data_IF_119464401524
#
_entry.id   IF_119464401524
#
_cell.length_a   1.000
_cell.length_b   1.000
_cell.length_c   1.000
_cell.angle_alpha   90.00
_cell.angle_beta   90.00
_cell.angle_gamma   90.00
#
_symmetry.space_group_name_H-M   'P 1'
#
loop_
_entity.id
_entity.type
_entity.pdbx_description
1 polymer ?
#
# COMPACT_ATOMS: atom_id res chain seq x y z
N UNK A 1 -33.68 -30.08 -51.72
CA UNK A 1 -32.94 -29.24 -52.18
C UNK A 1 -34.26 -28.18 -53.17
N UNK A 2 -34.68 -29.01 -54.02
CA UNK A 2 -35.82 -28.26 -55.04
C UNK A 2 -36.91 -27.08 -54.33
N UNK A 3 -37.40 -27.94 -53.56
CA UNK A 3 -38.75 -27.04 -53.22
C UNK A 3 -38.10 -25.90 -51.94
N UNK A 4 -37.01 -26.17 -51.24
CA UNK A 4 -36.65 -24.87 -50.77
C UNK A 4 -36.44 -24.36 -51.95
N UNK A 5 -35.97 -24.14 -52.57
CA UNK A 5 -35.38 -22.97 -53.59
C UNK A 5 -36.49 -22.34 -54.66
N UNK A 6 -37.58 -23.17 -54.56
CA UNK A 6 -38.98 -22.68 -54.93
C UNK A 6 -40.05 -22.28 -53.44
N UNK A 7 -39.64 -22.24 -52.55
CA UNK A 7 -39.91 -21.70 -51.42
C UNK A 7 -38.81 -20.38 -51.01
N UNK A 8 -37.66 -20.20 -51.24
CA UNK A 8 -36.98 -18.68 -51.28
C UNK A 8 -37.55 -18.30 -52.30
N UNK A 9 -37.80 -18.96 -53.86
CA UNK A 9 -38.33 -18.20 -55.05
C UNK A 9 -39.98 -17.32 -54.63
N UNK A 10 -40.56 -17.85 -53.95
CA UNK A 10 -41.84 -17.49 -53.59
C UNK A 10 -41.44 -16.24 -52.91
N UNK A 11 -40.77 -15.95 -52.23
CA UNK A 11 -40.94 -15.08 -50.73
C UNK A 11 -40.14 -14.13 -51.33
N UNK A 12 -39.04 -13.88 -52.36
CA UNK A 12 -38.32 -12.83 -53.10
C UNK A 12 -39.52 -12.17 -54.11
N UNK A 13 -40.11 -13.00 -54.47
CA UNK A 13 -41.51 -12.42 -55.71
C UNK A 13 -42.61 -11.36 -55.00
N UNK A 14 -42.46 -10.29 -55.46
CA UNK A 14 -43.71 -9.77 -54.84
C UNK A 14 -45.00 -9.87 -54.78
N UNK A 15 -45.75 -10.67 -56.19
CA UNK A 15 -46.44 -11.12 -56.52
C UNK A 15 -46.99 -12.16 -55.82
N UNK A 16 -46.34 -12.72 -55.19
CA UNK A 16 -46.06 -14.41 -54.69
C UNK A 16 -46.06 -13.96 -53.49
N UNK A 17 -45.45 -13.24 -52.61
CA UNK A 17 -45.04 -13.05 -51.52
C UNK A 17 -46.48 -13.36 -50.29
N UNK A 18 -48.00 -13.04 -50.91
CA UNK A 18 -48.89 -13.52 -49.99
C UNK A 18 -49.23 -14.87 -50.00
N UNK A 19 -49.19 -15.66 -50.93
CA UNK A 19 -49.11 -17.16 -51.09
C UNK A 19 -48.00 -17.67 -50.67
N UNK A 20 -47.07 -17.26 -50.21
CA UNK A 20 -45.69 -17.80 -49.58
C UNK A 20 -45.88 -17.53 -48.24
N UNK A 21 -46.16 -16.54 -47.61
CA UNK A 21 -47.17 -16.63 -46.03
C UNK A 21 -48.24 -17.46 -45.60
N UNK A 22 -48.80 -17.89 -46.52
CA UNK A 22 -50.07 -19.66 -46.36
C UNK A 22 -49.33 -20.73 -46.42
N UNK A 23 -48.47 -20.71 -47.51
CA UNK A 23 -48.08 -21.89 -47.87
C UNK A 23 -47.11 -22.57 -46.70
N UNK A 24 -45.85 -21.39 -46.43
CA UNK A 24 -44.41 -21.91 -45.93
C UNK A 24 -44.93 -21.49 -44.59
N UNK A 25 -44.89 -23.06 -43.80
CA UNK A 25 -45.16 -23.14 -42.08
C UNK A 25 -43.57 -22.07 -41.17
N UNK A 26 -44.04 -21.77 -39.75
CA UNK A 26 -42.89 -21.54 -39.31
C UNK A 26 -41.68 -22.35 -38.54
N UNK A 27 -41.38 -23.25 -39.45
CA UNK A 27 -40.31 -24.47 -38.98
C UNK A 27 -39.20 -23.62 -39.34
N UNK A 28 -38.42 -23.96 -37.88
CA UNK A 28 -37.01 -23.55 -38.02
C UNK A 28 -36.23 -24.43 -38.99
N UNK A 29 -36.89 -25.01 -39.11
CA UNK A 29 -35.27 -26.53 -40.73
C UNK A 29 -35.94 -25.24 -41.87
N UNK A 30 -36.93 -25.05 -41.69
CA UNK A 30 -37.42 -24.61 -43.18
C UNK A 30 -36.40 -23.28 -43.48
N UNK A 31 -36.68 -22.59 -41.92
CA UNK A 31 -35.86 -21.43 -41.77
C UNK A 31 -33.82 -21.34 -42.05
N UNK A 32 -33.31 -22.66 -41.83
CA UNK A 32 -32.44 -23.13 -42.27
C UNK A 32 -32.11 -23.16 -43.58
N UNK A 33 -32.91 -24.24 -44.20
CA UNK A 33 -32.66 -24.79 -45.36
C UNK A 33 -32.92 -22.97 -46.45
N UNK A 34 -33.87 -22.45 -46.09
CA UNK A 34 -33.42 -20.72 -46.54
C UNK A 34 -32.39 -20.10 -46.09
N UNK A 35 -31.71 -20.12 -45.05
CA UNK A 35 -30.89 -19.58 -44.99
C UNK A 35 -29.51 -20.03 -45.61
N UNK A 36 -29.32 -21.36 -45.77
CA UNK A 36 -28.13 -21.93 -46.09
C UNK A 36 -28.45 -21.82 -48.43
N UNK A 37 -29.67 -21.79 -48.18
CA UNK A 37 -29.57 -21.30 -49.57
C UNK A 37 -29.45 -19.76 -49.95
N UNK A 38 -29.72 -19.34 -49.04
CA UNK A 38 -29.40 -17.38 -49.14
C UNK A 38 -27.96 -17.04 -49.14
N UNK A 39 -27.32 -18.10 -48.09
CA UNK A 39 -25.53 -18.08 -48.29
C UNK A 39 -24.67 -18.83 -49.34
N UNK A 40 -25.16 -19.14 -50.00
CA UNK A 40 -24.87 -20.23 -51.27
C UNK A 40 -25.20 -19.07 -52.49
N UNK A 41 -26.40 -18.79 -52.93
CA UNK A 41 -26.76 -17.72 -53.74
C UNK A 41 -27.57 -16.19 -53.12
N UNK A 42 -26.64 -15.59 -52.85
CA UNK A 42 -26.54 -14.02 -52.09
C UNK A 42 -27.44 -13.47 -52.74
N UNK A 43 -29.40 -12.82 -52.30
CA UNK A 43 -29.96 -12.16 -53.29
C UNK A 43 -29.32 -10.58 -53.14
N UNK A 44 -29.52 -10.17 -54.35
CA UNK A 44 -29.81 -8.34 -54.10
C UNK A 44 -30.78 -7.48 -52.89
N UNK A 45 -30.30 -5.76 -53.17
CA UNK A 45 -30.89 -5.59 -51.37
C UNK A 45 -32.95 -5.71 -52.12
N UNK A 46 -33.47 -5.77 -52.48
CA UNK A 46 -34.73 -5.56 -52.38
C UNK A 46 -35.57 -7.40 -51.88
N UNK A 47 -34.29 -8.29 -52.34
CA UNK A 47 -34.90 -9.72 -52.36
C UNK A 47 -34.61 -9.42 -50.98
N UNK A 48 -32.95 -8.63 -50.20
CA UNK A 48 -33.49 -9.16 -48.80
C UNK A 48 -34.01 -8.73 -47.89
N UNK A 49 -34.88 -7.01 -48.08
CA UNK A 49 -35.95 -6.85 -47.97
C UNK A 49 -37.17 -7.81 -47.70
N UNK A 50 -37.49 -7.98 -48.49
CA UNK A 50 -38.60 -8.87 -48.74
C UNK A 50 -38.36 -10.57 -48.01
N UNK A 51 -36.67 -10.91 -47.77
CA UNK A 51 -36.56 -12.17 -46.78
C UNK A 51 -36.95 -11.47 -45.60
N UNK A 52 -36.83 -10.03 -45.13
CA UNK A 52 -36.29 -9.77 -43.94
C UNK A 52 -38.44 -9.82 -43.32
N UNK A 53 -38.64 -9.14 -44.22
CA UNK A 53 -40.31 -8.92 -44.08
C UNK A 53 -40.53 -10.37 -43.69
N UNK A 54 -40.87 -11.10 -44.65
CA UNK A 54 -40.89 -12.54 -44.57
C UNK A 54 -40.33 -13.45 -43.05
N UNK A 55 -39.05 -13.28 -42.88
CA UNK A 55 -38.76 -14.04 -41.30
C UNK A 55 -39.39 -13.36 -40.39
N UNK A 56 -39.58 -12.41 -40.11
CA UNK A 56 -40.21 -11.50 -38.90
C UNK A 56 -41.69 -11.96 -39.10
N UNK A 57 -42.54 -12.26 -39.84
CA UNK A 57 -43.54 -12.56 -40.01
C UNK A 57 -43.82 -14.30 -39.53
N UNK A 58 -42.97 -15.01 -39.54
CA UNK A 58 -42.79 -16.30 -39.69
C UNK A 58 -41.89 -16.29 -38.37
N UNK A 59 -41.67 -15.30 -37.43
CA UNK A 59 -40.83 -15.91 -36.22
C UNK A 59 -39.36 -16.65 -36.73
N UNK A 60 -38.77 -16.12 -37.70
CA UNK A 60 -37.30 -16.56 -38.22
C UNK A 60 -36.19 -16.06 -37.72
N UNK A 61 -35.85 -16.02 -36.26
CA UNK A 61 -34.71 -14.96 -35.85
C UNK A 61 -33.43 -15.15 -36.35
N UNK A 62 -32.76 -16.09 -37.04
CA UNK A 62 -31.34 -16.46 -37.78
C UNK A 62 -31.58 -15.50 -38.91
N UNK A 63 -32.44 -15.91 -39.97
CA UNK A 63 -32.96 -15.40 -40.83
C UNK A 63 -32.96 -13.84 -41.22
N UNK A 64 -33.67 -13.19 -40.14
CA UNK A 64 -33.81 -12.23 -39.70
C UNK A 64 -32.80 -11.16 -39.12
N UNK A 65 -32.15 -11.98 -38.23
CA UNK A 65 -30.61 -11.56 -37.72
C UNK A 65 -29.29 -11.18 -39.43
N UNK A 66 -29.49 -12.72 -40.42
CA UNK A 66 -29.01 -12.21 -41.52
C UNK A 66 -29.36 -11.23 -42.38
N UNK A 67 -30.70 -11.16 -42.58
CA UNK A 67 -31.12 -9.70 -43.29
C UNK A 67 -30.64 -8.64 -42.95
N UNK A 68 -30.74 -8.34 -41.30
CA UNK A 68 -30.20 -7.35 -40.73
C UNK A 68 -28.74 -6.80 -40.68
N UNK A 69 -28.08 -8.16 -40.51
CA UNK A 69 -26.38 -7.95 -41.37
C UNK A 69 -26.15 -7.49 -42.30
N UNK A 70 -27.05 -7.78 -43.69
CA UNK A 70 -26.85 -7.35 -45.04
C UNK A 70 -27.29 -6.08 -44.87
N UNK A 71 -28.41 -5.26 -44.90
CA UNK A 71 -28.84 -4.19 -45.03
C UNK A 71 -28.62 -2.66 -43.93
N UNK A 72 -28.49 -3.32 -42.68
CA UNK A 72 -28.52 -2.14 -41.72
C UNK A 72 -26.71 -2.44 -40.73
N UNK A 73 -26.39 -1.12 -40.32
CA UNK A 73 -25.57 -1.03 -39.70
C UNK A 73 -25.73 -1.73 -38.77
N UNK A 74 -24.36 -1.96 -37.93
CA UNK A 74 -24.77 -2.50 -36.99
C UNK A 74 -25.37 -2.46 -35.53
N UNK A 75 -25.12 -1.44 -35.47
CA UNK A 75 -26.16 -0.35 -34.49
C UNK A 75 -27.40 -0.43 -34.66
N UNK A 76 -27.72 -0.13 -35.72
CA UNK A 76 -29.53 -0.57 -36.28
C UNK A 76 -29.72 -1.55 -36.18
N UNK A 77 -28.72 -2.70 -36.64
CA UNK A 77 -29.08 -4.25 -36.44
C UNK A 77 -28.94 -4.84 -35.46
N UNK A 78 -28.28 -4.56 -34.07
CA UNK A 78 -28.54 -4.76 -32.71
C UNK A 78 -29.91 -4.63 -32.49
N UNK A 79 -29.89 -3.11 -32.50
CA UNK A 79 -31.31 -2.66 -31.57
C UNK A 79 -32.34 -3.08 -32.28
N UNK A 80 -32.58 -3.44 -33.74
CA UNK A 80 -34.00 -4.28 -34.35
C UNK A 80 -33.90 -5.43 -34.25
N UNK A 81 -32.98 -6.41 -33.96
CA UNK A 81 -32.84 -7.85 -33.84
C UNK A 81 -33.69 -7.91 -31.92
N UNK A 82 -33.81 -6.97 -31.37
CA UNK A 82 -33.75 -6.77 -30.01
C UNK A 82 -35.40 -6.49 -29.84
N UNK A 83 -35.78 -5.91 -30.32
CA UNK A 83 -37.32 -5.34 -30.56
C UNK A 83 -38.21 -6.44 -31.56
N UNK A 84 -37.79 -7.57 -31.72
CA UNK A 84 -38.19 -9.11 -32.44
C UNK A 84 -38.59 -9.98 -31.01
N UNK A 85 -39.83 -10.11 -31.61
CA UNK A 85 -40.58 -10.88 -30.85
C UNK A 85 -40.37 -12.07 -30.36
N UNK A 86 -39.94 -12.46 -29.14
CA UNK A 86 -39.11 -13.78 -28.81
C UNK A 86 -37.92 -13.66 -28.99
N UNK A 87 -37.27 -13.16 -28.25
CA UNK A 87 -35.81 -12.56 -28.71
C UNK A 87 -34.84 -13.71 -27.88
N UNK A 88 -35.56 -15.28 -28.23
CA UNK A 88 -34.56 -16.17 -27.27
C UNK A 88 -32.91 -16.67 -28.05
N UNK A 89 -32.13 -15.68 -27.93
CA UNK A 89 -31.01 -15.70 -27.60
C UNK A 89 -30.09 -16.22 -28.68
N UNK A 90 -31.09 -16.94 -30.07
CA UNK A 90 -30.26 -17.79 -31.14
C UNK A 90 -29.73 -16.76 -32.37
N UNK A 91 -31.02 -15.15 -32.43
CA UNK A 91 -30.94 -14.57 -33.46
C UNK A 91 -29.92 -13.16 -33.04
N UNK A 92 -29.75 -13.05 -32.13
CA UNK A 92 -28.91 -12.04 -31.50
C UNK A 92 -27.46 -13.10 -31.42
N UNK A 93 -27.30 -14.00 -30.94
CA UNK A 93 -25.92 -14.42 -31.07
C UNK A 93 -25.33 -14.91 -32.51
N UNK A 94 -26.21 -15.24 -33.08
CA UNK A 94 -26.26 -15.44 -34.31
C UNK A 94 -25.61 -14.05 -35.20
N UNK A 95 -26.44 -12.72 -35.12
CA UNK A 95 -25.73 -11.60 -35.62
C UNK A 95 -24.43 -10.95 -35.12
N UNK A 96 -23.91 -11.56 -33.57
CA UNK A 96 -23.24 -11.32 -33.13
C UNK A 96 -21.84 -12.10 -33.87
N UNK A 97 -22.37 -13.33 -34.16
CA UNK A 97 -21.45 -14.20 -34.68
C UNK A 97 -20.88 -13.57 -36.46
N UNK A 98 -21.77 -12.94 -36.82
CA UNK A 98 -21.54 -12.64 -38.11
C UNK A 98 -20.30 -11.02 -38.42
N UNK A 99 -20.10 -10.23 -37.29
CA UNK A 99 -19.64 -9.42 -36.92
C UNK A 99 -18.39 -9.92 -36.27
N UNK A 100 -16.93 -9.04 -36.82
CA UNK A 100 -16.11 -9.34 -36.41
C UNK A 100 -15.63 -8.08 -34.79
N UNK A 101 -14.62 -9.06 -34.21
CA UNK A 101 -14.45 -8.20 -32.59
C UNK A 101 -14.49 -6.90 -32.71
N UNK A 102 -13.77 -6.23 -33.79
CA UNK A 102 -13.82 -4.47 -33.93
C UNK A 102 -14.87 -3.58 -34.32
N UNK A 103 -15.96 -4.68 -35.01
CA UNK A 103 -17.13 -4.05 -35.60
C UNK A 103 -18.10 -3.87 -34.47
N UNK A 104 -17.86 -4.96 -33.37
CA UNK A 104 -18.91 -5.49 -32.28
C UNK A 104 -18.44 -4.57 -31.08
N UNK A 105 -17.10 -4.12 -31.06
CA UNK A 105 -16.66 -3.17 -29.95
C UNK A 105 -16.95 -2.03 -30.09
N UNK A 106 -16.69 -1.43 -31.75
CA UNK A 106 -16.50 0.20 -31.72
C UNK A 106 -18.52 0.40 -31.86
N UNK A 107 -19.38 -0.87 -31.94
CA UNK A 107 -20.83 -0.72 -31.79
C UNK A 107 -21.26 -0.75 -30.23
N UNK A 108 -20.48 -1.47 -29.92
CA UNK A 108 -21.13 -1.73 -27.93
C UNK A 108 -20.56 -0.45 -27.62
N UNK A 109 -19.63 0.35 -27.46
CA UNK A 109 -18.85 1.38 -26.95
C UNK A 109 -20.03 2.24 -27.26
N UNK A 110 -20.94 2.52 -28.25
CA UNK A 110 -21.99 3.79 -28.52
C UNK A 110 -23.39 3.08 -27.87
N UNK A 111 -23.72 2.28 -28.28
CA UNK A 111 -25.11 1.55 -27.38
C UNK A 111 -25.27 1.72 -25.85
N UNK A 112 -25.79 2.22 -25.74
CA UNK A 112 -26.89 2.55 -23.96
C UNK A 112 -27.84 1.64 -24.07
N UNK A 113 -28.17 0.89 -25.26
CA UNK A 113 -29.75 0.53 -24.52
C UNK A 113 -29.28 -0.58 -23.66
N UNK A 114 -29.81 -0.91 -22.67
CA UNK A 114 -29.26 -1.99 -21.50
C UNK A 114 -29.30 -3.41 -21.71
N UNK A 115 -30.88 -3.34 -22.62
CA UNK A 115 -31.17 -4.53 -23.42
C UNK A 115 -29.94 -4.87 -24.18
N UNK A 116 -29.48 -4.87 -25.07
CA UNK A 116 -27.97 -5.00 -25.39
C UNK A 116 -27.08 -5.56 -24.47
N UNK A 117 -26.46 -4.59 -23.46
CA UNK A 117 -25.73 -4.84 -22.94
C UNK A 117 -26.08 -6.37 -21.55
N UNK A 118 -27.56 -6.22 -21.02
CA UNK A 118 -27.86 -7.62 -20.68
C UNK A 118 -27.84 -8.77 -21.41
N UNK A 119 -27.55 -8.75 -22.72
CA UNK A 119 -27.34 -9.62 -23.67
C UNK A 119 -26.28 -10.14 -23.54
N UNK A 120 -25.03 -9.45 -23.87
CA UNK A 120 -23.73 -9.31 -23.92
C UNK A 120 -23.17 -10.26 -22.62
N UNK A 121 -23.71 -9.87 -21.72
CA UNK A 121 -23.20 -10.09 -20.33
C UNK A 121 -23.51 -11.92 -20.03
N UNK A 122 -25.02 -12.08 -20.48
CA UNK A 122 -25.13 -13.92 -20.61
C UNK A 122 -24.68 -14.63 -21.56
N UNK A 123 -23.71 -14.19 -22.79
CA UNK A 123 -22.86 -14.53 -23.32
C UNK A 123 -21.49 -14.69 -23.04
N UNK A 124 -21.01 -15.39 -22.50
CA UNK A 124 -19.80 -15.76 -21.65
C UNK A 124 -19.24 -15.56 -22.57
N UNK A 125 -18.99 -16.78 -24.07
CA UNK A 125 -18.07 -17.04 -25.07
C UNK A 125 -17.75 -15.71 -26.27
N UNK A 126 -18.93 -14.91 -26.10
CA UNK A 126 -18.74 -13.34 -26.74
C UNK A 126 -17.56 -12.75 -25.90
N UNK A 127 -18.01 -12.56 -24.43
CA UNK A 127 -17.06 -11.66 -23.53
C UNK A 127 -15.95 -12.16 -23.47
N UNK A 128 -15.06 -13.40 -23.73
CA UNK A 128 -14.30 -14.35 -23.92
C UNK A 128 -13.42 -13.44 -24.81
N UNK A 129 -14.25 -13.93 -26.00
CA UNK A 129 -13.77 -13.29 -27.44
C UNK A 129 -13.56 -11.77 -27.57
N UNK A 130 -14.43 -11.05 -26.68
CA UNK A 130 -13.77 -9.53 -26.65
C UNK A 130 -12.82 -9.43 -26.00
N UNK A 131 -12.51 -9.99 -24.91
CA UNK A 131 -11.51 -9.55 -23.74
C UNK A 131 -9.55 -9.13 -24.58
N UNK A 132 -9.34 -9.51 -25.54
CA UNK A 132 -8.10 -9.92 -25.97
C UNK A 132 -7.81 -8.31 -27.00
N UNK A 133 -8.76 -7.65 -27.27
CA UNK A 133 -9.13 -6.08 -27.71
C UNK A 133 -9.87 -4.82 -27.49
N UNK A 134 -9.96 -5.19 -25.58
CA UNK A 134 -9.93 -4.12 -25.14
C UNK A 134 -9.04 -3.14 -24.92
N UNK A 135 -9.93 -1.69 -25.08
CA UNK A 135 -9.61 -0.22 -24.68
C UNK A 135 -9.59 -0.03 -23.37
N UNK A 136 -8.94 0.17 -22.28
CA UNK A 136 -9.39 0.54 -20.73
C UNK A 136 -9.83 1.78 -20.44
N UNK A 137 -9.34 3.05 -21.86
CA UNK A 137 -9.56 4.12 -21.63
C UNK A 137 -11.16 4.38 -21.96
N UNK A 138 -11.67 2.94 -22.99
CA UNK A 138 -13.23 3.65 -23.11
C UNK A 138 -13.77 2.84 -21.92
N UNK A 139 -14.73 3.65 -21.47
CA UNK A 139 -16.48 3.13 -20.37
C UNK A 139 -16.99 1.82 -20.37
N UNK A 140 -17.16 1.30 -21.89
CA UNK A 140 -17.51 -0.22 -22.01
C UNK A 140 -16.53 -1.20 -21.67
N UNK A 141 -15.21 -1.27 -22.24
CA UNK A 141 -13.87 -2.02 -22.04
C UNK A 141 -14.07 -2.34 -20.75
N UNK A 142 -13.82 -0.83 -20.05
CA UNK A 142 -13.54 -1.24 -18.49
C UNK A 142 -14.90 -2.51 -17.68
N UNK A 143 -16.15 -1.72 -18.28
CA UNK A 143 -16.99 -2.35 -17.73
C UNK A 143 -17.04 -3.98 -17.96
N UNK A 144 -16.95 -4.10 -19.73
CA UNK A 144 -16.81 -5.55 -20.21
C UNK A 144 -15.59 -6.40 -19.43
N UNK A 145 -14.61 -5.50 -19.12
CA UNK A 145 -13.22 -6.41 -18.50
C UNK A 145 -13.95 -6.94 -16.99
N UNK A 146 -14.54 -5.77 -15.98
CA UNK A 146 -15.38 -6.05 -14.98
C UNK A 146 -16.02 -7.67 -14.71
N UNK A 147 -16.97 -7.41 -15.85
CA UNK A 147 -18.09 -8.76 -15.83
C UNK A 147 -17.29 -9.98 -16.42
N UNK A 148 -16.50 -9.88 -17.24
CA UNK A 148 -15.80 -10.88 -17.46
C UNK A 148 -14.92 -11.67 -16.64
N UNK A 149 -14.17 -10.46 -15.23
CA UNK A 149 -13.95 -11.16 -14.14
C UNK A 149 -14.83 -11.61 -13.21
N UNK A 150 -16.06 -11.30 -13.25
CA UNK A 150 -17.04 -11.77 -11.91
C UNK A 150 -17.85 -13.34 -12.34
N UNK A 151 -17.92 -13.22 -13.69
CA UNK A 151 -17.96 -14.69 -14.80
C UNK A 151 -16.93 -15.58 -14.33
N UNK A 152 -16.02 -15.28 -13.66
CA UNK A 152 -14.37 -16.39 -13.61
C UNK A 152 -13.98 -16.24 -14.81
N UNK A 153 -13.69 -15.67 -16.11
CA UNK A 153 -13.18 -15.58 -17.01
C UNK A 153 -11.88 -15.29 -16.97
N UNK A 154 -11.03 -16.04 -17.58
CA UNK A 154 -9.46 -15.48 -17.29
C UNK A 154 -9.12 -13.88 -17.65
N UNK A 155 -7.84 -13.13 -17.02
CA UNK A 155 -8.12 -12.03 -17.70
C UNK A 155 -6.94 -11.86 -18.61
N UNK A 156 -6.75 -11.49 -19.92
CA UNK A 156 -5.32 -11.91 -20.26
C UNK A 156 -4.77 -11.12 -20.44
N UNK A 157 -3.26 -12.05 -20.48
CA UNK A 157 -2.08 -11.22 -20.07
C UNK A 157 -1.97 -9.63 -20.52
N UNK A 158 -2.11 -9.44 -21.89
CA UNK A 158 -2.24 -8.11 -22.49
C UNK A 158 -2.61 -6.85 -21.35
N UNK A 159 -3.34 -7.39 -20.96
CA UNK A 159 -4.52 -6.69 -20.15
C UNK A 159 -3.84 -5.99 -18.94
N UNK A 160 -2.82 -6.76 -18.43
CA UNK A 160 -2.57 -7.23 -17.21
C UNK A 160 -0.96 -6.52 -16.95
N UNK A 161 -0.96 -6.14 -18.34
CA UNK A 161 0.63 -5.22 -18.79
C UNK A 161 0.50 -4.00 -17.84
N UNK A 162 1.51 -3.50 -17.33
CA UNK A 162 1.41 -2.05 -16.78
C UNK A 162 0.87 -0.85 -17.75
N UNK A 163 0.74 -0.96 -18.61
CA UNK A 163 -0.10 0.03 -19.64
C UNK A 163 -1.73 -0.22 -19.51
N UNK A 164 -2.14 -1.23 -19.19
CA UNK A 164 -3.60 -1.61 -18.75
C UNK A 164 -3.68 -1.12 -17.55
N UNK A 165 -2.73 -1.54 -16.34
CA UNK A 165 -3.11 -1.04 -15.21
C UNK A 165 -3.22 0.37 -15.15
N UNK A 166 -2.17 1.27 -16.06
CA UNK A 166 -1.86 2.70 -16.01
C UNK A 166 -3.24 3.31 -16.49
N UNK A 167 -3.98 2.54 -17.47
CA UNK A 167 -5.35 3.12 -17.96
C UNK A 167 -6.37 3.17 -17.22
N UNK A 168 -6.57 2.45 -16.16
CA UNK A 168 -7.69 1.70 -15.41
C UNK A 168 -6.53 3.15 -14.49
N UNK A 169 -5.99 3.52 -13.66
CA UNK A 169 -5.59 4.70 -12.84
C UNK A 169 -5.57 5.28 -13.27
N UNK A 170 -5.26 6.49 -14.73
CA UNK A 170 -5.72 7.57 -15.27
C UNK A 170 -7.48 7.41 -15.57
N UNK A 171 -8.17 6.43 -15.86
CA UNK A 171 -9.42 6.85 -15.83
C UNK A 171 -10.37 7.07 -14.18
N UNK A 172 -9.53 6.32 -13.37
CA UNK A 172 -10.18 6.64 -12.37
C UNK A 172 -9.85 7.67 -11.33
N UNK A 173 -8.75 8.28 -11.74
CA UNK A 173 -7.69 9.52 -11.26
C UNK A 173 -8.83 11.03 -12.08
N UNK A 174 -9.46 10.51 -13.61
CA UNK A 174 -10.22 11.38 -14.02
C UNK A 174 -11.67 11.27 -13.64
N UNK A 175 -11.78 10.68 -12.34
CA UNK A 175 -13.28 10.19 -12.50
C UNK A 175 -14.09 9.82 -12.67
N UNK A 176 -13.28 8.75 -13.72
CA UNK A 176 -14.34 8.21 -14.41
C UNK A 176 -14.70 6.59 -13.58
N UNK A 177 -15.63 5.87 -13.82
CA UNK A 177 -15.82 4.55 -13.15
C UNK A 177 -15.71 2.94 -13.55
N UNK A 178 -14.89 2.69 -12.69
CA UNK A 178 -13.68 1.58 -12.97
C UNK A 178 -14.19 0.36 -12.86
N UNK A 179 -15.95 0.43 -12.36
CA UNK A 179 -16.58 -1.01 -12.22
C UNK A 179 -15.89 -1.81 -11.32
N UNK A 180 -15.46 -1.30 -9.79
CA UNK A 180 -14.37 -2.27 -9.09
C UNK A 180 -13.10 -2.67 -9.63
N UNK A 181 -12.64 -2.54 -10.88
CA UNK A 181 -11.28 -3.22 -11.75
C UNK A 181 -10.39 -2.85 -10.31
N UNK A 182 -9.89 -1.84 -9.77
CA UNK A 182 -9.09 -1.41 -8.82
C UNK A 182 -9.19 -2.79 -7.81
N UNK A 183 -11.05 -3.16 -7.24
CA UNK A 183 -10.30 -3.95 -6.56
C UNK A 183 -10.10 -5.59 -6.90
N UNK A 184 -10.25 -5.86 -7.96
CA UNK A 184 -9.48 -6.95 -8.47
C UNK A 184 -8.52 -7.06 -9.18
N UNK A 185 -7.61 -5.93 -9.30
CA UNK A 185 -6.36 -5.64 -9.53
C UNK A 185 -5.48 -5.45 -7.96
N UNK A 186 -6.32 -5.54 -7.21
CA UNK A 186 -5.74 -5.88 -5.73
C UNK A 186 -5.42 -6.94 -5.46
N UNK A 187 -6.18 -7.48 -5.60
CA UNK A 187 -5.89 -9.65 -5.44
C UNK A 187 -4.70 -9.72 -5.81
N UNK A 188 -4.05 -11.01 -4.91
CA UNK A 188 -2.77 -11.07 -4.39
C UNK A 188 -1.86 -11.37 -5.69
N UNK A 189 -2.21 -11.60 -7.27
CA UNK A 189 -1.27 -11.83 -8.08
C UNK A 189 -1.48 -10.83 -8.82
N UNK A 190 -1.90 -9.33 -8.33
CA UNK A 190 -1.69 -8.14 -9.14
C UNK A 190 -1.35 -7.07 -8.65
N UNK A 191 -1.78 -7.09 -7.22
CA UNK A 191 -1.44 -6.51 -6.10
C UNK A 191 -0.36 -5.71 -6.30
N UNK A 192 1.27 -6.23 -6.42
CA UNK A 192 2.25 -5.48 -6.54
C UNK A 192 2.39 -4.40 -7.24
N UNK A 193 1.95 -5.18 -8.85
CA UNK A 193 2.01 -4.53 -9.75
C UNK A 193 1.16 -3.07 -9.87
N UNK A 194 -0.43 -3.48 -9.41
CA UNK A 194 -0.97 -1.88 -8.80
C UNK A 194 -0.52 -0.86 -8.11
N UNK A 195 0.28 -1.38 -6.99
CA UNK A 195 0.96 -0.59 -6.19
C UNK A 195 2.23 0.04 -6.28
N UNK A 196 2.74 -0.69 -7.50
CA UNK A 196 3.92 -0.01 -8.21
C UNK A 196 3.45 1.40 -8.71
N UNK A 197 2.68 0.97 -9.85
CA UNK A 197 2.38 1.43 -10.63
C UNK A 197 1.30 3.05 -9.90
N UNK A 198 0.58 2.75 -9.15
CA UNK A 198 0.09 3.50 -8.73
C UNK A 198 1.03 4.65 -7.75
N UNK A 199 2.07 4.26 -7.26
CA UNK A 199 3.13 4.79 -6.74
C UNK A 199 3.60 5.81 -7.54
N UNK A 200 3.84 5.56 -8.48
CA UNK A 200 4.59 5.96 -10.19
C UNK A 200 3.91 7.31 -10.07
N UNK A 201 2.47 7.36 -10.34
CA UNK A 201 1.10 8.15 -10.30
C UNK A 201 1.31 8.71 -9.19
N UNK A 202 1.56 8.70 -8.15
CA UNK A 202 1.52 9.46 -7.26
C UNK A 202 2.61 10.60 -7.17
N UNK A 203 3.37 10.52 -7.99
CA UNK A 203 4.83 11.19 -7.95
C UNK A 203 4.48 12.45 -8.97
N UNK A 204 3.21 12.22 -9.76
CA UNK A 204 3.25 12.93 -11.25
C UNK A 204 1.78 13.86 -10.72
N UNK A 205 1.02 13.41 -9.23
CA UNK A 205 0.08 14.38 -9.06
C UNK A 205 -1.02 14.15 -8.97
N UNK A 206 -1.34 12.62 -8.75
CA UNK A 206 -2.39 12.21 -8.26
C UNK A 206 -3.84 12.67 -7.94
N UNK A 207 -4.78 12.71 -8.07
CA UNK A 207 -6.05 13.26 -7.35
C UNK A 207 -6.42 12.48 -6.92
N UNK A 208 -6.70 11.81 -5.55
CA UNK A 208 -7.61 10.98 -4.96
C UNK A 208 -9.01 10.84 -4.48
N UNK A 209 -9.34 12.57 -4.66
CA UNK A 209 -10.68 13.11 -4.47
C UNK A 209 -11.53 12.87 -5.84
N UNK A 210 -11.00 12.48 -6.69
CA UNK A 210 -11.78 12.16 -7.69
C UNK A 210 -11.64 10.17 -7.90
N UNK A 211 -11.56 9.62 -7.47
CA UNK A 211 -11.79 8.14 -6.99
C UNK A 211 -13.08 7.65 -5.84
N UNK A 212 -13.34 7.07 -6.82
CA UNK A 212 -14.76 6.14 -5.47
C UNK A 212 -14.50 5.87 -4.26
N UNK A 213 -14.79 6.11 -3.43
CA UNK A 213 -14.76 5.82 -2.21
C UNK A 213 -14.20 4.40 -1.78
N UNK A 214 -14.25 2.97 -2.58
CA UNK A 214 -14.19 2.01 -2.52
C UNK A 214 -12.68 1.98 -3.13
N UNK A 215 -12.36 2.44 -4.42
CA UNK A 215 -11.15 2.52 -5.16
C UNK A 215 -10.23 3.46 -4.09
N UNK A 216 -10.60 4.53 -3.80
CA UNK A 216 -9.37 5.01 -2.74
C UNK A 216 -8.73 3.94 -1.44
N UNK A 217 -9.93 3.61 -0.92
CA UNK A 217 -9.95 2.89 0.51
C UNK A 217 -8.48 1.41 -0.33
N UNK A 218 -8.88 0.80 -1.27
CA UNK A 218 -8.45 -0.25 -1.72
C UNK A 218 -6.94 0.15 -2.24
N UNK A 219 -6.48 0.85 -3.05
CA UNK A 219 -5.33 2.18 -3.39
C UNK A 219 -4.48 2.23 -2.03
N UNK A 220 -5.33 3.34 -1.30
CA UNK A 220 -4.46 3.12 -0.05
C UNK A 220 -3.84 2.32 0.49
N UNK A 221 -4.55 1.23 0.58
CA UNK A 221 -4.06 0.07 1.27
C UNK A 221 -3.27 -0.71 1.00
N UNK A 222 -3.04 -0.83 -0.37
CA UNK A 222 -2.38 -1.48 -1.07
C UNK A 222 -1.03 -0.72 -1.68
N UNK A 223 -0.93 0.34 -1.87
CA UNK A 223 0.14 1.11 -1.71
C UNK A 223 0.65 1.16 -0.99
N UNK A 224 0.20 1.44 0.40
CA UNK A 224 0.62 1.07 2.06
C UNK A 224 1.37 -0.05 2.08
N UNK A 225 1.11 -1.09 1.74
CA UNK A 225 1.35 -2.15 2.56
C UNK A 225 2.42 -2.31 1.51
N UNK A 226 2.77 -2.17 -0.19
CA UNK A 226 4.00 -2.32 -0.63
C UNK A 226 4.77 -1.35 -0.21
N UNK A 227 5.13 -0.01 -0.04
CA UNK A 227 5.63 0.86 0.52
C UNK A 227 6.50 0.48 2.01
N UNK A 228 5.37 -0.44 3.00
CA UNK A 228 6.58 -0.96 3.99
C UNK A 228 6.95 -1.88 3.43
N UNK A 229 6.58 -2.90 2.77
CA UNK A 229 7.12 -4.19 2.28
C UNK A 229 8.02 -4.18 1.80
N UNK A 230 8.52 -3.67 0.74
CA UNK A 230 10.02 -3.04 -0.04
C UNK A 230 10.47 -1.56 0.94
N UNK A 231 10.29 -0.99 1.89
CA UNK A 231 10.96 -0.10 2.63
C UNK A 231 11.42 1.04 1.71
N UNK A 232 10.51 1.73 0.74
CA UNK A 232 10.29 3.09 0.19
C UNK A 232 10.46 4.18 1.11
N UNK A 233 11.45 4.74 0.67
CA UNK A 233 11.36 6.26 1.80
C UNK A 233 11.25 7.98 0.91
N UNK A 234 11.28 7.52 -0.49
CA UNK A 234 10.98 8.42 -0.79
C UNK A 234 9.30 9.21 -0.81
N UNK A 235 8.46 8.38 -0.26
CA UNK A 235 6.93 8.89 -0.36
C UNK A 235 6.62 10.28 0.12
N UNK A 236 6.19 10.87 -0.90
CA UNK A 236 5.57 12.59 -0.42
C UNK A 236 4.26 12.86 -0.20
N UNK A 237 3.66 11.79 -0.75
CA UNK A 237 2.46 11.53 -0.81
C UNK A 237 1.68 11.22 0.83
N UNK A 238 0.93 12.85 1.49
CA UNK A 238 0.73 12.84 2.80
C UNK A 238 -0.68 11.42 3.22
N UNK A 239 -1.55 11.09 2.55
CA UNK A 239 -2.70 10.55 2.64
C UNK A 239 -1.92 9.12 2.63
N UNK A 240 -1.16 8.67 2.36
CA UNK A 240 0.16 7.36 2.18
C UNK A 240 0.59 7.37 3.59
N UNK A 241 1.17 8.39 3.67
CA UNK A 241 2.03 8.54 5.03
C UNK A 241 1.37 8.35 6.23
N UNK A 242 -0.17 8.72 6.25
CA UNK A 242 -1.29 9.03 7.49
C UNK A 242 -1.78 7.55 7.62
N UNK A 243 -1.80 7.04 6.76
CA UNK A 243 -2.22 5.46 6.75
C UNK A 243 -1.79 4.49 6.92
N UNK A 244 -0.10 4.97 6.68
CA UNK A 244 0.80 4.12 7.68
C UNK A 244 1.06 4.33 8.58
N UNK A 245 0.94 5.91 9.21
CA UNK A 245 1.01 6.00 10.48
C UNK A 245 -0.27 5.16 11.28
N UNK A 246 -1.41 5.18 10.76
CA UNK A 246 -2.81 4.57 11.52
C UNK A 246 -2.27 3.19 11.77
N UNK A 247 -1.98 2.72 10.66
CA UNK A 247 -1.88 0.99 10.89
C UNK A 247 -0.66 0.83 11.62
N UNK A 248 -0.05 1.74 11.93
CA UNK A 248 1.82 1.44 12.65
C UNK A 248 0.95 1.78 14.26
N UNK A 249 0.14 2.89 14.35
CA UNK A 249 -0.11 2.94 15.90
C UNK A 249 -1.49 1.93 16.12
N UNK A 250 -1.62 1.32 15.02
CA UNK A 250 -2.91 0.22 15.75
C UNK A 250 -1.78 -1.16 15.48
N UNK A 251 -0.60 -1.03 15.57
CA UNK A 251 0.23 -2.15 15.71
C UNK A 251 -0.19 -3.31 14.59
N UNK A 252 -0.52 -3.02 13.43
CA UNK A 252 -0.91 -3.77 12.17
C UNK A 252 0.16 -3.92 11.37
N UNK A 253 1.68 -3.45 11.59
CA UNK A 253 2.53 -2.96 10.86
C UNK A 253 3.79 -3.32 11.41
N UNK A 254 4.61 -3.76 10.85
CA UNK A 254 5.92 -4.25 11.74
C UNK A 254 7.23 -2.66 12.05
N UNK A 255 7.39 -3.04 13.11
CA UNK A 255 8.42 -1.66 13.78
C UNK A 255 8.91 -1.16 12.93
N UNK A 256 9.71 -1.97 12.17
CA UNK A 256 10.58 -1.50 10.59
C UNK A 256 10.22 -0.29 10.23
N UNK A 257 8.80 0.09 9.98
CA UNK A 257 8.30 1.19 9.92
C UNK A 257 8.41 2.64 10.35
N UNK A 258 8.65 2.58 11.83
CA UNK A 258 9.12 4.01 12.26
C UNK A 258 10.08 4.68 11.62
N UNK A 259 11.27 3.78 11.21
CA UNK A 259 12.44 4.54 10.31
C UNK A 259 11.67 4.96 9.06
N UNK A 260 10.36 4.65 8.13
CA UNK A 260 9.80 5.19 7.30
C UNK A 260 9.37 7.06 7.70
N UNK A 261 8.39 6.41 9.03
CA UNK A 261 8.05 7.95 9.49
C UNK A 261 9.03 9.18 9.92
N UNK A 262 10.07 8.22 10.55
CA UNK A 262 11.19 9.42 10.68
C UNK A 262 11.61 9.98 9.63
N UNK A 263 11.95 9.01 8.49
CA UNK A 263 12.65 9.52 7.46
C UNK A 263 11.66 10.90 6.47
N UNK A 264 10.72 10.22 7.03
CA UNK A 264 9.31 10.97 6.15
C UNK A 264 9.37 12.58 6.80
N UNK A 265 9.74 12.78 8.20
CA UNK A 265 9.34 13.63 9.27
C UNK A 265 7.25 13.61 9.45
N UNK A 266 7.19 12.57 9.77
CA UNK A 266 5.67 12.70 9.87
C UNK A 266 6.07 12.59 11.35
N UNK A 267 4.68 13.56 11.92
CA UNK A 267 4.64 14.00 13.19
C UNK A 267 3.84 12.18 14.03
N UNK A 268 4.45 12.21 15.31
CA UNK A 268 4.43 10.70 15.78
C UNK A 268 4.64 11.76 17.40
N UNK A 269 3.98 11.34 17.71
CA UNK A 269 3.57 11.90 19.94
C UNK A 269 4.39 11.00 20.40
N UNK A 270 4.75 11.70 21.52
CA UNK A 270 5.63 10.63 22.55
C UNK A 270 4.83 9.49 23.41
N UNK A 271 3.17 9.64 23.19
CA UNK A 271 2.15 8.97 24.04
C UNK A 271 1.96 7.71 22.89
N UNK A 272 1.81 7.97 21.90
CA UNK A 272 1.88 6.91 20.75
C UNK A 272 2.38 5.55 20.63
N UNK A 273 3.88 6.72 20.41
CA UNK A 273 4.46 5.40 20.34
C UNK A 273 4.95 4.42 21.88
N UNK A 274 4.39 4.90 23.07
CA UNK A 274 4.60 4.36 24.24
C UNK A 274 3.54 3.14 24.26
N UNK A 275 2.65 3.41 23.81
CA UNK A 275 1.92 1.96 23.63
C UNK A 275 1.82 1.30 22.69
N UNK A 276 2.80 1.54 21.23
CA UNK A 276 2.81 0.60 20.62
C UNK A 276 4.50 -0.30 21.21
N UNK A 277 5.10 0.50 21.81
CA UNK A 277 6.38 -0.64 22.70
C UNK A 277 5.97 -1.63 23.77
N UNK A 278 4.59 -1.30 24.04
CA UNK A 278 3.63 -2.41 25.30
C UNK A 278 3.56 -3.33 23.92
N UNK A 279 2.78 -3.69 23.04
CA UNK A 279 2.11 -4.14 21.81
C UNK A 279 3.07 -5.31 21.68
N UNK A 280 4.18 -5.00 21.35
CA UNK A 280 4.80 -5.89 20.33
C UNK A 280 6.18 -7.01 21.46
N UNK A 281 6.04 -8.21 20.94
CA UNK A 281 7.35 -8.66 21.27
C UNK A 281 8.87 -9.03 21.06
N UNK A 282 10.06 -8.91 21.83
CA UNK A 282 11.30 -8.52 21.66
C UNK A 282 11.84 -8.69 20.33
N UNK A 283 11.35 -9.68 20.14
CA UNK A 283 11.98 -10.18 18.73
C UNK A 283 11.82 -9.31 17.40
N UNK A 284 10.72 -8.82 17.65
CA UNK A 284 10.35 -7.67 16.11
C UNK A 284 11.10 -6.43 16.25
N UNK A 285 11.91 -6.14 17.44
CA UNK A 285 12.23 -4.78 17.67
C UNK A 285 14.09 -5.09 17.72
N UNK A 286 14.32 -6.15 18.30
CA UNK A 286 15.78 -6.04 18.55
C UNK A 286 16.63 -5.43 17.35
N UNK A 287 16.19 -5.53 15.72
CA UNK A 287 16.98 -5.35 15.03
C UNK A 287 16.69 -3.57 14.59
N UNK A 288 15.66 -2.97 15.40
CA UNK A 288 14.87 -1.73 14.96
C UNK A 288 15.59 -0.77 15.81
N UNK A 289 15.75 -1.54 17.32
CA UNK A 289 16.41 -0.77 18.35
C UNK A 289 17.39 0.63 18.42
N UNK A 290 18.10 0.64 17.45
CA UNK A 290 19.35 1.38 17.51
C UNK A 290 18.70 2.66 16.90
N UNK A 291 18.06 2.33 15.78
CA UNK A 291 17.21 3.77 14.98
C UNK A 291 16.03 4.32 16.31
N UNK A 292 15.37 3.28 16.87
CA UNK A 292 14.39 3.65 17.73
C UNK A 292 15.09 4.95 18.78
N UNK A 293 15.80 4.29 19.40
CA UNK A 293 16.99 5.24 20.34
C UNK A 293 17.21 6.74 20.14
N UNK A 294 18.19 6.61 18.22
CA UNK A 294 18.84 7.79 18.10
C UNK A 294 16.92 8.82 17.90
N UNK A 295 16.25 8.20 17.70
CA UNK A 295 15.14 9.09 17.22
C UNK A 295 14.55 9.77 18.18
N UNK A 296 14.40 9.09 19.32
CA UNK A 296 13.97 9.06 20.64
C UNK A 296 14.66 10.47 21.92
N UNK A 297 16.07 10.27 21.36
CA UNK A 297 17.35 11.15 21.45
C UNK A 297 17.21 12.26 20.84
N UNK A 298 16.99 12.35 19.55
CA UNK A 298 16.88 13.37 18.48
C UNK A 298 15.60 14.06 18.64
N UNK A 299 14.82 13.67 19.40
CA UNK A 299 13.29 14.25 19.63
C UNK A 299 12.94 14.61 21.06
N UNK A 300 14.38 14.62 21.88
CA UNK A 300 14.37 14.61 23.03
C UNK A 300 13.05 13.91 24.18
N UNK A 301 12.76 12.94 23.88
CA UNK A 301 11.33 12.21 24.48
C UNK A 301 11.79 11.50 25.71
N UNK A 302 11.51 12.53 26.61
CA UNK A 302 12.16 11.73 28.41
C UNK A 302 10.93 10.45 29.27
N UNK A 303 9.88 10.55 28.43
CA UNK A 303 8.44 9.74 28.75
C UNK A 303 8.59 8.73 28.52
N UNK A 304 9.23 8.83 26.97
CA UNK A 304 9.26 6.78 26.66
C UNK A 304 10.75 6.66 27.18
N UNK A 305 11.73 7.77 27.83
CA UNK A 305 12.95 7.28 28.12
C UNK A 305 13.02 6.44 29.27
N UNK A 306 12.05 7.34 29.75
CA UNK A 306 11.40 6.29 31.19
C UNK A 306 10.88 5.18 31.15
N UNK A 307 9.86 4.82 30.18
CA UNK A 307 9.00 4.03 30.27
C UNK A 307 10.06 3.18 29.42
N UNK A 308 10.93 3.07 28.88
CA UNK A 308 12.00 1.75 28.18
C UNK A 308 12.55 1.70 29.48
N UNK A 309 12.77 2.68 30.24
CA UNK A 309 13.87 2.14 31.70
C UNK A 309 12.66 1.48 32.56
N UNK A 310 11.94 1.51 32.43
CA UNK A 310 10.60 0.24 33.05
C UNK A 310 10.48 -1.22 32.58
N UNK A 311 10.92 -0.87 31.62
CA UNK A 311 11.12 -2.57 30.65
C UNK A 311 12.43 -2.94 30.76
N UNK A 312 13.31 -2.14 31.20
CA UNK A 312 14.75 -2.60 31.50
C UNK A 312 15.32 -3.71 32.43
N UNK A 313 15.65 -4.73 31.81
CA UNK A 313 16.37 -5.86 32.90
C UNK A 313 14.96 -7.51 31.89
N UNK A 314 13.70 -7.02 31.80
CA UNK A 314 12.85 -7.62 31.19
C UNK A 314 12.60 -8.21 29.61
N UNK A 315 13.23 -7.18 29.14
CA UNK A 315 13.27 -7.32 27.77
C UNK A 315 14.10 -6.73 26.99
N UNK A 316 14.93 -7.80 25.97
CA UNK A 316 17.09 -7.39 25.26
C UNK A 316 16.15 -6.18 24.34
N UNK A 317 15.56 -6.11 23.78
CA UNK A 317 15.72 -4.55 23.14
C UNK A 317 15.31 -3.51 23.29
N UNK A 318 14.87 -3.28 24.06
CA UNK A 318 14.91 -2.16 25.65
C UNK A 318 16.37 -1.77 25.67
N UNK A 319 16.93 -2.51 25.69
CA UNK A 319 18.34 -2.42 25.64
C UNK A 319 19.42 -1.73 24.72
N UNK A 320 19.33 -1.82 23.85
CA UNK A 320 19.55 -1.62 22.30
C UNK A 320 19.18 -0.23 22.06
N UNK A 321 18.08 -0.05 22.22
CA UNK A 321 17.35 1.88 21.96
C UNK A 321 17.59 2.58 22.98
N UNK A 322 17.58 1.92 24.65
CA UNK A 322 18.24 2.52 26.13
C UNK A 322 19.44 3.26 25.82
N UNK A 323 20.40 2.94 25.20
CA UNK A 323 21.97 2.65 24.72
C UNK A 323 21.91 4.49 24.50
N UNK A 324 20.99 4.34 23.37
CA UNK A 324 21.32 5.51 22.63
C UNK A 324 20.46 6.27 23.20
N UNK A 325 19.18 6.40 24.17
CA UNK A 325 18.38 7.32 24.90
C UNK A 325 19.33 7.94 26.16
N UNK A 326 20.79 7.31 26.60
CA UNK A 326 21.06 7.15 27.90
C UNK A 326 21.25 8.85 28.25
N UNK A 327 21.19 9.25 27.43
CA UNK A 327 21.07 11.14 27.70
C UNK A 327 20.28 11.49 28.50
N UNK A 328 18.90 11.16 28.10
CA UNK A 328 17.60 11.85 28.11
C UNK A 328 17.61 11.24 29.84
N UNK A 329 17.83 9.98 30.53
CA UNK A 329 17.68 9.20 31.31
C UNK A 329 17.58 10.38 32.68
N UNK A 330 16.68 10.10 33.91
CA UNK A 330 16.93 11.17 34.79
C UNK A 330 18.99 10.82 35.42
N UNK A 331 19.31 11.21 36.20
CA UNK A 331 20.17 11.08 37.12
C UNK A 331 20.32 10.17 37.52
N UNK A 332 19.21 9.43 38.62
CA UNK A 332 19.01 8.24 39.13
C UNK A 332 18.92 6.81 38.36
N UNK A 333 18.63 7.40 37.32
CA UNK A 333 18.20 5.92 36.67
C UNK A 333 19.26 5.75 35.43
N UNK A 334 19.95 7.17 35.32
CA UNK A 334 21.43 6.71 34.62
C UNK A 334 21.91 5.76 35.09
N UNK A 335 22.74 6.11 36.62
CA UNK A 335 23.15 4.78 37.40
C UNK A 335 22.57 3.99 37.39
N UNK A 336 21.47 3.66 38.12
CA UNK A 336 20.74 2.34 37.90
C UNK A 336 21.03 0.97 36.37
N UNK A 337 20.97 1.85 35.52
CA UNK A 337 21.13 1.87 34.44
C UNK A 337 22.89 1.02 34.24
N UNK A 338 23.42 2.24 34.45
CA UNK A 338 25.08 1.54 34.38
C UNK A 338 26.06 0.63 35.01
N UNK A 339 24.73 0.75 36.40
CA UNK A 339 25.35 -0.55 37.22
C UNK A 339 24.86 -2.31 36.42
N UNK A 340 23.75 -1.76 35.97
CA UNK A 340 22.92 -3.08 35.30
C UNK A 340 23.70 -3.84 34.17
N UNK A 341 23.63 -2.72 33.07
CA UNK A 341 24.09 -3.11 31.67
C UNK A 341 25.66 -3.28 31.81
N UNK A 342 25.90 -4.41 31.33
CA UNK A 342 27.62 -4.62 31.17
C UNK A 342 28.02 -3.67 30.10
N UNK A 343 27.99 -2.41 29.65
CA UNK A 343 28.40 -1.58 28.59
C UNK A 343 29.71 -1.72 29.30
N UNK A 344 30.40 -1.60 28.33
CA UNK A 344 31.64 -1.41 27.73
C UNK A 344 32.00 -0.14 28.08
N UNK A 345 32.21 0.04 29.38
CA UNK A 345 32.43 1.62 30.09
C UNK A 345 33.81 2.32 29.60
N UNK A 346 34.50 1.86 28.84
CA UNK A 346 35.77 2.72 28.05
C UNK A 346 35.16 3.04 27.09
N UNK A 347 33.74 3.59 26.61
CA UNK A 347 33.30 3.99 26.07
C UNK A 347 32.54 5.63 26.40
N UNK A 348 32.95 5.37 27.74
CA UNK A 348 32.23 6.93 28.78
C UNK A 348 33.43 8.07 28.29
N UNK A 349 32.69 8.84 28.32
CA UNK A 349 33.17 10.31 28.23
C UNK A 349 33.89 10.77 29.59
N UNK A 350 35.45 11.23 29.45
CA UNK A 350 35.79 11.94 30.79
C UNK A 350 35.41 12.31 31.56
N UNK A 351 34.53 13.11 31.60
CA UNK A 351 33.60 14.19 31.92
C UNK A 351 32.22 13.57 32.73
N UNK A 352 32.09 12.26 32.60
CA UNK A 352 31.16 11.81 33.40
C UNK A 352 31.95 11.12 34.12
N UNK A 353 32.79 10.29 34.44
CA UNK A 353 33.51 9.80 35.54
C UNK A 353 33.86 10.79 36.84
N UNK A 354 34.57 12.05 36.25
CA UNK A 354 34.27 13.19 37.56
C UNK A 354 33.31 13.45 37.68
N UNK A 355 32.32 13.80 37.11
CA UNK A 355 31.19 14.40 37.38
C UNK A 355 30.45 13.09 38.69
N UNK A 356 30.83 11.33 38.87
CA UNK A 356 30.54 10.50 39.74
C UNK A 356 31.27 11.01 41.10
N UNK A 357 32.67 10.63 40.60
CA UNK A 357 33.53 11.54 41.69
C UNK A 357 33.30 12.86 42.30
N UNK A 358 32.50 13.81 41.60
CA UNK A 358 32.13 14.87 42.51
C UNK A 358 30.84 14.49 43.18
N UNK A 359 29.99 13.93 42.58
CA UNK A 359 28.78 13.99 42.91
C UNK A 359 28.64 13.24 44.51
N UNK A 360 29.85 12.26 44.50
CA UNK A 360 30.35 10.73 45.63
C UNK A 360 30.74 12.16 46.49
N UNK A 361 32.06 12.92 46.29
CA UNK A 361 32.88 14.01 47.04
C UNK A 361 32.49 15.05 47.78
N UNK A 362 31.32 15.24 46.78
CA UNK A 362 30.49 16.38 47.60
C UNK A 362 29.48 15.92 48.18
N UNK A 363 28.78 14.90 48.82
CA UNK A 363 27.98 13.38 49.43
C UNK A 363 28.20 13.40 51.21
N UNK A 364 30.22 13.13 51.11
CA UNK A 364 30.64 12.66 51.92
C UNK A 364 31.39 13.56 52.57
N UNK A 365 31.57 15.29 51.87
CA UNK A 365 32.67 15.61 52.65
C UNK A 365 32.69 17.34 52.32
N UNK A 366 32.39 18.34 53.25
CA UNK A 366 32.35 19.48 53.37
C UNK A 366 33.43 19.96 52.80
N UNK A 367 33.49 21.60 52.20
CA UNK A 367 34.50 22.59 51.91
C UNK A 367 35.77 22.31 52.28
N UNK A 368 35.29 22.18 53.81
CA UNK A 368 36.68 21.80 54.79
C UNK A 368 37.51 20.95 54.33
N UNK A 369 36.49 19.85 54.43
CA UNK A 369 37.43 18.65 54.62
C UNK A 369 38.23 18.54 52.67
N UNK A 370 37.00 18.89 51.59
CA UNK A 370 38.17 19.13 50.60
C UNK A 370 39.42 19.52 51.17
N UNK A 371 39.79 20.75 51.27
CA UNK A 371 41.25 21.43 51.87
C UNK A 371 42.12 20.51 52.37
N UNK A 372 41.40 19.82 53.36
CA UNK A 372 42.57 19.13 54.23
C UNK A 372 42.79 17.58 53.57
N UNK A 373 41.90 16.83 52.58
CA UNK A 373 42.11 15.97 51.86
C UNK A 373 42.71 16.35 50.52
N UNK A 374 42.89 17.84 49.79
CA UNK A 374 43.95 18.12 49.14
C UNK A 374 45.13 18.29 49.43
N UNK A 375 45.87 18.53 50.26
CA UNK A 375 46.81 19.12 51.17
C UNK A 375 47.26 17.47 51.92
N UNK A 376 46.46 16.72 52.24
CA UNK A 376 47.18 15.01 52.48
C UNK A 376 47.51 14.64 51.14
N UNK A 377 46.62 14.85 50.20
CA UNK A 377 47.16 14.44 48.64
C UNK A 377 48.48 14.59 48.05
N UNK A 378 49.25 15.66 48.50
CA UNK A 378 50.48 16.39 48.27
C UNK A 378 49.63 18.55 47.57
N UNK A 379 48.69 18.21 47.50
CA UNK A 379 48.16 19.44 46.75
C UNK A 379 48.90 20.58 47.87
N UNK A 380 48.60 21.86 46.95
CA UNK A 380 48.70 22.91 47.75
C UNK A 380 47.62 24.22 47.41
N UNK A 381 46.91 24.28 48.75
CA UNK A 381 45.54 25.09 48.72
C UNK A 381 45.51 26.04 47.70
N UNK A 382 46.73 26.99 47.41
CA UNK A 382 46.34 28.00 46.46
C UNK A 382 46.01 27.59 45.17
N UNK A 383 45.89 26.42 44.68
CA UNK A 383 45.65 25.28 43.72
C UNK A 383 44.38 25.14 43.74
N UNK A 384 43.49 25.24 45.23
CA UNK A 384 41.72 25.22 45.42
C UNK A 384 41.36 26.61 44.72
N UNK A 385 40.36 26.08 44.51
CA UNK A 385 39.08 27.75 44.49
C UNK A 385 38.24 27.46 45.26
N UNK A 386 37.88 28.43 46.12
CA UNK A 386 37.08 28.32 47.19
C UNK A 386 35.43 28.70 46.52
N UNK A 387 35.79 29.84 45.81
CA UNK A 387 34.59 30.44 45.00
C UNK A 387 33.56 28.85 43.85
N UNK A 388 32.40 29.11 44.76
CA UNK A 388 31.07 28.27 43.98
C UNK A 388 30.28 27.78 45.30
N UNK A 389 28.93 26.79 44.58
CA UNK A 389 28.90 25.56 45.22
C UNK A 389 29.95 24.22 45.36
N UNK A 390 29.52 23.30 46.34
CA UNK A 390 30.70 22.68 46.71
C UNK A 390 30.80 21.48 45.93
N UNK A 391 29.71 21.54 44.99
CA UNK A 391 30.21 20.37 43.64
C UNK A 391 31.04 21.16 42.83
N UNK A 392 31.04 22.37 42.43
CA UNK A 392 31.97 23.19 41.77
C UNK A 392 33.50 23.08 42.24
N UNK A 393 33.28 23.03 43.37
CA UNK A 393 34.66 22.69 43.95
C UNK A 393 35.41 21.94 44.18
N UNK A 394 34.45 20.62 44.18
CA UNK A 394 35.34 19.21 43.78
C UNK A 394 35.28 19.33 42.56
N UNK A 395 34.67 19.47 41.51
CA UNK A 395 35.00 19.35 40.12
C UNK A 395 35.82 20.22 39.48
N UNK A 396 36.57 21.14 40.17
CA UNK A 396 37.46 22.02 39.86
C UNK A 396 38.84 21.06 40.56
N UNK A 397 38.65 20.67 41.66
CA UNK A 397 40.19 19.70 42.34
C UNK A 397 40.59 18.42 41.66
N UNK A 398 38.94 17.82 41.41
CA UNK A 398 39.10 16.70 40.72
C UNK A 398 39.83 17.17 39.08
N UNK A 399 39.41 17.71 38.65
CA UNK A 399 40.03 18.67 37.20
C UNK A 399 41.73 18.93 37.41
N UNK A 400 41.92 19.13 38.47
CA UNK A 400 43.21 19.58 38.50
C UNK A 400 43.90 18.55 39.25
N UNK A 401 43.78 17.40 39.58
CA UNK A 401 44.10 16.27 40.09
C UNK A 401 44.36 15.52 38.94
N UNK A 402 43.37 15.75 37.62
CA UNK A 402 43.81 14.81 36.50
C UNK A 402 44.88 15.18 36.09
N UNK A 403 44.94 16.91 35.62
CA UNK A 403 45.98 17.66 35.29
C UNK A 403 47.75 17.10 35.52
N UNK A 404 47.83 16.59 37.11
CA UNK A 404 49.04 16.29 37.64
C UNK A 404 49.15 16.95 38.31
N UNK A 405 48.84 18.20 39.11
CA UNK A 405 48.53 18.72 40.12
C UNK A 405 48.48 18.14 41.76
N UNK A 406 48.51 16.98 41.67
CA UNK A 406 49.16 15.93 43.00
C UNK A 406 49.69 14.57 41.95
N UNK A 407 50.50 14.14 42.85
CA UNK A 407 50.98 13.31 43.04
C UNK A 407 50.41 12.14 42.70
N UNK A 408 50.26 11.05 41.40
CA UNK A 408 49.02 10.40 41.52
C UNK A 408 48.17 10.25 41.05
N UNK A 409 47.42 11.34 40.84
CA UNK A 409 46.92 12.48 39.98
C UNK A 409 45.23 11.68 40.77
N UNK A 410 44.02 11.84 40.15
CA UNK A 410 42.74 11.31 41.20
C UNK A 410 42.75 10.27 41.86
N UNK A 411 43.59 9.00 41.65
CA UNK A 411 43.67 7.67 42.27
C UNK A 411 44.30 8.15 43.82
N UNK A 412 45.24 9.11 43.73
CA UNK A 412 46.06 9.35 44.94
C UNK A 412 44.75 10.27 46.30
N UNK A 413 43.53 11.11 45.40
CA UNK A 413 42.56 11.42 46.35
C UNK A 413 41.26 10.52 46.41
N UNK A 414 41.26 9.77 45.65
CA UNK A 414 40.50 8.24 45.91
C UNK A 414 40.31 7.99 47.06
N UNK A 415 42.31 7.39 47.31
CA UNK A 415 42.81 6.45 48.15
C UNK A 415 42.67 7.23 49.96
N UNK A 416 43.02 8.44 49.67
CA UNK A 416 42.70 9.44 50.70
C UNK A 416 41.36 9.12 51.23
N UNK A 417 40.41 9.45 50.22
CA UNK A 417 39.02 9.53 50.54
C UNK A 417 38.79 7.94 51.42
N UNK A 418 38.99 6.96 50.91
CA UNK A 418 38.81 5.27 51.31
C UNK A 418 39.69 5.67 52.52
N UNK A 419 40.85 5.68 53.37
CA UNK A 419 41.13 6.06 54.48
C UNK A 419 39.97 6.55 55.43
N UNK A 420 38.95 7.01 55.26
CA UNK A 420 38.22 7.56 56.00
C UNK A 420 36.35 7.03 55.64
N UNK A 421 36.54 6.38 54.85
CA UNK A 421 35.58 5.32 54.27
C UNK A 421 36.07 4.22 53.51
N UNK A 422 36.48 3.42 54.37
CA UNK A 422 37.32 2.20 53.89
C UNK A 422 36.07 1.37 53.14
N UNK A 423 35.43 1.07 53.27
CA UNK A 423 33.73 0.22 52.60
C UNK A 423 33.03 0.72 51.77
N UNK A 424 33.05 2.38 51.41
CA UNK A 424 32.62 2.73 50.25
C UNK A 424 32.65 2.43 49.24
N UNK A 425 31.59 0.98 48.38
CA UNK A 425 31.81 0.93 47.40
C UNK A 425 31.56 2.04 46.64
N UNK A 426 31.09 2.80 46.18
CA UNK A 426 31.48 3.62 44.95
C UNK A 426 32.81 4.33 45.26
N UNK A 427 33.12 4.61 45.63
CA UNK A 427 34.87 4.79 45.60
C UNK A 427 35.93 3.82 45.62
N UNK A 428 35.47 2.79 45.92
CA UNK A 428 36.03 1.71 45.26
C UNK A 428 36.06 0.81 44.28
N UNK A 429 34.86 1.27 43.88
CA UNK A 429 34.69 1.03 42.13
C UNK A 429 35.30 2.09 41.56
N UNK A 430 35.31 3.86 41.55
CA UNK A 430 36.05 4.59 41.02
C UNK A 430 37.20 4.60 41.13
N UNK A 431 37.82 4.07 42.08
CA UNK A 431 39.56 3.57 42.10
C UNK A 431 39.99 3.06 41.20
N UNK A 432 39.04 1.52 40.33
CA UNK A 432 39.70 0.84 39.48
C UNK A 432 39.42 1.65 37.65
N UNK A 433 38.88 2.76 37.60
CA UNK A 433 38.71 3.59 36.36
C UNK A 433 39.73 4.64 36.21
N UNK A 434 40.12 4.87 37.30
CA UNK A 434 41.24 6.23 37.62
C UNK A 434 42.48 5.64 37.37
#
# INVERSE_FOLDING_TARGET
PSWLQQAKQLIIDEELFAIASDVISDSKDIEKGILELTLENEPNDNDIERLKEFARSKNWAKLYAWCLFRLDQPIMALNKILDFEHPEVVGFDYLIELYNENELLSTFRVIDDTRVITNIENTDTLVENLLPYLELDKKFDRYLLSQGYRSKLSIPSKIIINDGIDSILRSATNGHETYGLIEILAEKSFEENLAERALLQLTEGFSWDKLSKSDTQVLINTVSKYVVENGISNVTDKIIQENIKEKFLKSEIAPKVMDLLIGWNVHVNESEVINILGQYTDNNWRQYGKNLGEFINSSKWISITKALYTLYGNKKVVNNALKYCYSLLPKKQKWAYSFKSKINLDELPDDYLISRLVDEASSLYSSEELEFLWEKAGGKLKDLNSNGNLGKQWTKAIKKAKKGNIEGGVLTLIDIMLERYPYNTELNELKTFF
#
